data_IF_026260643274
#
_entry.id   IF_026260643274
#
_cell.length_a   1.000
_cell.length_b   1.000
_cell.length_c   1.000
_cell.angle_alpha   90.00
_cell.angle_beta   90.00
_cell.angle_gamma   90.00
#
_symmetry.space_group_name_H-M   'P 1'
#
loop_
_entity.id
_entity.type
_entity.pdbx_description
1 polymer ?
#
# COMPACT_ATOMS: atom_id res chain seq x y z
N UNK A 1 -49.15 -1.73 69.69
CA UNK A 1 -50.11 -3.59 70.01
C UNK A 1 -49.88 -4.10 69.22
N UNK A 2 -49.07 -5.35 69.36
CA UNK A 2 -49.59 -6.05 67.94
C UNK A 2 -48.39 -5.91 66.69
N UNK A 3 -46.91 -6.96 66.62
CA UNK A 3 -46.10 -7.13 65.58
C UNK A 3 -47.21 -8.01 64.66
N UNK A 4 -46.55 -8.36 63.32
CA UNK A 4 -46.64 -9.47 62.52
C UNK A 4 -46.14 -9.05 61.45
N UNK A 5 -45.28 -10.03 61.02
CA UNK A 5 -44.47 -10.17 59.26
C UNK A 5 -45.06 -11.43 58.91
N UNK A 6 -45.71 -11.18 57.39
CA UNK A 6 -45.85 -11.92 56.38
C UNK A 6 -45.89 -11.33 54.88
N UNK A 7 -45.61 -11.57 53.75
CA UNK A 7 -44.84 -13.03 53.56
C UNK A 7 -44.41 -13.34 52.34
N UNK A 8 -43.64 -14.09 51.40
CA UNK A 8 -43.74 -14.50 50.23
C UNK A 8 -44.09 -13.68 49.06
N UNK A 9 -43.17 -13.36 48.14
CA UNK A 9 -42.62 -13.91 46.73
C UNK A 9 -43.49 -14.29 45.46
N UNK A 10 -43.55 -14.04 44.57
CA UNK A 10 -43.24 -14.41 43.40
C UNK A 10 -44.14 -13.71 42.22
N UNK A 11 -43.43 -13.66 41.16
CA UNK A 11 -44.16 -13.19 39.26
C UNK A 11 -45.10 -12.58 39.01
N UNK A 12 -45.23 -12.12 38.13
CA UNK A 12 -44.55 -11.83 36.86
C UNK A 12 -45.58 -10.61 35.98
N UNK A 13 -45.02 -9.88 34.74
CA UNK A 13 -44.60 -10.04 33.78
C UNK A 13 -44.14 -9.07 32.79
N UNK A 14 -43.19 -8.63 32.04
CA UNK A 14 -43.32 -7.79 31.36
C UNK A 14 -44.03 -7.15 30.58
N UNK A 15 -43.59 -5.88 30.58
CA UNK A 15 -43.92 -4.82 29.10
C UNK A 15 -42.39 -3.50 29.31
N UNK A 16 -41.47 -3.49 28.82
CA UNK A 16 -41.41 -3.55 26.96
C UNK A 16 -41.14 -1.87 26.68
N UNK A 17 -40.62 -2.02 25.80
CA UNK A 17 -39.51 -0.18 25.70
C UNK A 17 -39.36 0.81 26.22
N UNK A 18 -38.39 0.90 26.16
CA UNK A 18 -37.73 1.98 25.93
C UNK A 18 -36.52 1.95 25.22
N UNK A 19 -35.81 2.11 23.45
CA UNK A 19 -34.89 1.71 23.29
C UNK A 19 -34.20 3.12 22.51
N UNK A 20 -32.71 3.29 22.76
CA UNK A 20 -32.08 4.49 22.12
C UNK A 20 -30.99 3.63 22.33
N UNK A 21 -30.39 2.74 20.63
CA UNK A 21 -28.93 2.13 20.87
C UNK A 21 -27.90 3.27 20.38
N UNK A 22 -27.43 3.99 20.91
CA UNK A 22 -26.51 5.11 20.37
C UNK A 22 -24.93 4.55 20.18
N UNK A 23 -24.78 3.52 19.05
CA UNK A 23 -23.89 3.13 17.94
C UNK A 23 -23.14 4.27 17.44
N UNK A 24 -22.22 5.03 18.16
CA UNK A 24 -21.51 5.83 17.64
C UNK A 24 -19.75 5.51 17.28
N UNK A 25 -19.99 4.10 16.38
CA UNK A 25 -18.42 3.38 16.17
C UNK A 25 -18.16 4.66 14.74
N UNK A 26 -17.06 6.18 15.00
CA UNK A 26 -16.58 6.49 14.11
C UNK A 26 -15.42 6.07 13.88
N UNK A 27 -15.28 4.51 13.36
CA UNK A 27 -13.99 4.30 12.67
C UNK A 27 -13.47 4.90 11.88
N UNK A 28 -12.76 5.81 12.34
CA UNK A 28 -11.41 6.46 11.59
C UNK A 28 -10.62 6.01 10.70
N UNK A 29 -11.03 5.00 9.74
CA UNK A 29 -9.54 4.14 9.22
C UNK A 29 -9.02 4.79 8.36
N UNK A 30 -7.64 4.82 9.57
CA UNK A 30 -6.47 4.75 9.60
C UNK A 30 -6.10 4.06 8.39
N UNK A 31 -5.69 4.34 7.08
CA UNK A 31 -5.05 3.53 6.13
C UNK A 31 -4.01 2.44 6.79
N UNK A 32 -3.84 1.30 7.10
CA UNK A 32 -2.62 0.45 7.66
C UNK A 32 -1.49 0.93 7.02
N UNK A 33 -0.56 1.87 7.12
CA UNK A 33 1.08 2.44 6.35
C UNK A 33 1.31 1.24 6.04
N UNK A 34 0.67 1.11 4.28
CA UNK A 34 0.64 -0.23 3.76
C UNK A 34 2.86 -0.67 3.14
N UNK A 35 3.78 0.59 3.78
CA UNK A 35 5.20 0.66 3.05
C UNK A 35 5.19 1.29 4.48
N UNK A 36 7.06 0.84 4.77
CA UNK A 36 7.93 1.14 5.64
C UNK A 36 9.26 1.06 5.36
N UNK A 37 10.40 1.72 5.92
CA UNK A 37 11.43 1.64 5.40
C UNK A 37 12.12 2.59 4.48
N UNK A 38 13.52 3.00 3.78
CA UNK A 38 13.47 3.50 3.26
C UNK A 38 14.92 3.48 1.91
N UNK A 39 14.97 3.67 0.75
CA UNK A 39 15.47 3.68 -0.07
C UNK A 39 16.03 5.13 -0.69
N UNK A 40 17.64 5.24 -0.50
CA UNK A 40 18.44 5.86 -1.19
C UNK A 40 19.58 6.14 -2.61
N UNK A 41 19.23 7.27 -2.91
CA UNK A 41 19.98 7.25 -4.30
C UNK A 41 20.93 7.88 -4.08
N UNK A 42 22.63 7.65 -4.49
CA UNK A 42 23.41 8.98 -5.22
C UNK A 42 23.40 9.62 -6.28
N UNK A 43 22.57 10.66 -6.19
CA UNK A 43 22.78 11.56 -6.85
C UNK A 43 23.82 13.03 -7.45
N UNK A 44 23.78 13.59 -8.58
CA UNK A 44 25.12 14.59 -8.49
C UNK A 44 24.66 15.75 -7.87
N UNK A 45 23.30 15.98 -6.98
CA UNK A 45 23.14 17.27 -5.92
C UNK A 45 22.85 16.35 -4.56
N UNK A 46 23.89 15.59 -4.27
CA UNK A 46 23.76 14.33 -3.16
C UNK A 46 22.98 13.40 -2.79
N UNK A 47 22.64 12.86 -1.73
CA UNK A 47 22.07 11.70 -1.56
C UNK A 47 20.76 12.11 -1.55
N UNK A 48 19.35 11.01 -2.45
CA UNK A 48 18.18 11.50 -2.60
C UNK A 48 17.77 10.01 -2.03
N UNK A 49 16.67 10.39 -0.45
CA UNK A 49 15.70 9.77 0.30
C UNK A 49 14.45 9.52 -0.14
N UNK A 50 14.02 8.22 -0.15
CA UNK A 50 12.22 8.33 -0.14
C UNK A 50 12.30 7.33 0.90
N UNK A 51 11.03 7.94 1.99
CA UNK A 51 10.14 6.92 2.52
C UNK A 51 9.24 6.28 2.67
N UNK A 52 8.73 5.49 1.97
CA UNK A 52 7.45 5.23 1.34
C UNK A 52 6.66 4.49 2.31
N UNK A 53 5.54 5.15 2.32
CA UNK A 53 4.38 4.99 3.18
C UNK A 53 3.08 4.15 2.57
N UNK A 54 3.13 4.55 1.49
CA UNK A 54 1.54 3.51 0.43
C UNK A 54 2.46 2.37 -0.57
N UNK A 55 1.75 1.51 -0.23
CA UNK A 55 1.71 0.19 -1.33
C UNK A 55 0.59 0.18 -2.32
N UNK A 56 1.21 0.12 -3.94
CA UNK A 56 -0.39 -0.42 -4.52
C UNK A 56 0.57 -1.48 -5.86
N UNK A 57 -0.47 -2.81 -6.02
CA UNK A 57 -0.16 -3.22 -6.87
C UNK A 57 -0.98 -3.15 -7.91
N UNK A 58 -0.76 -2.87 -9.16
CA UNK A 58 -0.83 -2.34 -10.34
C UNK A 58 -0.85 -3.53 -11.53
N UNK A 59 -1.72 -3.93 -11.93
CA UNK A 59 -1.55 -4.98 -13.23
C UNK A 59 -1.86 -4.25 -14.86
N UNK A 60 -1.51 -5.01 -15.99
CA UNK A 60 -2.05 -4.21 -17.18
C UNK A 60 -0.44 -4.65 -18.00
N UNK A 61 -0.51 -4.06 -19.14
CA UNK A 61 0.38 -4.54 -20.53
C UNK A 61 1.69 -3.63 -19.94
N UNK A 62 2.72 -4.35 -19.73
CA UNK A 62 3.99 -3.55 -20.55
C UNK A 62 4.33 -2.42 -21.65
N UNK A 63 5.05 -2.24 -21.90
CA UNK A 63 5.68 -1.28 -23.14
C UNK A 63 5.80 -1.79 -24.65
N UNK A 64 5.84 -3.39 -23.92
CA UNK A 64 5.79 -4.05 -25.25
C UNK A 64 4.73 -4.95 -25.56
N UNK A 65 3.28 -5.21 -24.64
CA UNK A 65 2.25 -5.01 -24.53
C UNK A 65 2.26 -6.75 -23.93
N UNK A 66 3.10 -7.01 -23.28
CA UNK A 66 2.95 -8.46 -22.10
C UNK A 66 2.42 -7.81 -20.77
N UNK A 67 2.02 -9.20 -20.60
CA UNK A 67 1.16 -9.00 -19.34
C UNK A 67 2.65 -8.74 -17.91
N UNK A 68 2.10 -7.60 -17.27
CA UNK A 68 2.84 -7.29 -16.19
C UNK A 68 2.31 -6.72 -14.73
N UNK A 69 2.95 -7.10 -13.61
CA UNK A 69 2.46 -6.54 -12.42
C UNK A 69 3.11 -5.31 -12.08
N UNK A 70 3.12 -4.38 -11.84
CA UNK A 70 4.07 -3.04 -11.15
C UNK A 70 3.47 -2.83 -9.73
N UNK A 71 4.43 -2.99 -8.49
CA UNK A 71 4.24 -2.29 -7.52
C UNK A 71 4.72 -1.07 -7.34
N UNK A 72 3.64 -0.28 -7.11
CA UNK A 72 4.44 1.32 -6.94
C UNK A 72 4.49 1.46 -5.07
N UNK A 73 5.24 2.11 -5.09
CA UNK A 73 5.77 2.73 -3.65
C UNK A 73 5.69 4.37 -3.40
N UNK A 74 5.44 4.38 -2.75
CA UNK A 74 5.16 6.25 -2.76
C UNK A 74 5.11 6.74 -1.13
N UNK A 75 5.22 7.91 -1.22
CA UNK A 75 5.18 8.58 0.32
C UNK A 75 4.17 9.22 0.40
N UNK A 76 2.87 9.45 -0.73
CA UNK A 76 1.95 10.44 -0.29
C UNK A 76 1.03 8.79 -1.24
N UNK A 77 -0.70 9.44 -0.67
CA UNK A 77 -1.24 8.66 -1.65
C UNK A 77 -2.06 8.84 -3.15
N UNK A 78 -1.76 7.77 -3.98
CA UNK A 78 -1.80 7.81 -4.79
C UNK A 78 -3.52 7.58 -5.52
N UNK A 79 -4.16 7.02 -4.27
CA UNK A 79 -5.82 6.50 -4.75
C UNK A 79 -6.07 7.40 -6.23
N UNK A 80 -6.29 8.91 -5.55
CA UNK A 80 -7.32 9.43 -6.32
C UNK A 80 -6.61 9.50 -8.23
N UNK A 81 -5.42 9.11 -8.05
CA UNK A 81 -4.48 9.42 -9.42
C UNK A 81 -4.64 8.24 -10.15
N UNK A 82 -4.50 7.12 -9.39
CA UNK A 82 -4.75 5.84 -9.92
C UNK A 82 -6.31 5.48 -10.24
N UNK A 83 -7.23 5.73 -9.61
CA UNK A 83 -8.71 5.45 -10.10
C UNK A 83 -8.58 6.77 -11.63
N UNK A 84 -8.13 7.94 -11.90
CA UNK A 84 -8.52 8.54 -12.67
C UNK A 84 -7.56 7.91 -14.18
N UNK A 85 -6.39 7.45 -13.84
CA UNK A 85 -5.54 7.40 -14.65
C UNK A 85 -6.37 6.17 -15.89
N UNK A 86 -6.18 5.97 -17.09
CA UNK A 86 -6.89 5.64 -18.21
C UNK A 86 -5.87 4.55 -18.59
N UNK A 87 -4.76 4.32 -18.47
CA UNK A 87 -3.73 3.22 -18.57
C UNK A 87 -2.38 2.96 -17.91
N UNK A 88 -1.45 2.08 -17.69
CA UNK A 88 -0.97 1.92 -16.58
C UNK A 88 0.40 3.11 -16.32
N UNK A 89 1.15 3.47 -17.54
CA UNK A 89 1.85 4.39 -17.85
C UNK A 89 1.53 5.87 -17.04
N UNK A 90 0.37 6.22 -16.82
CA UNK A 90 -0.15 7.22 -16.43
C UNK A 90 -0.08 7.77 -14.95
N UNK A 91 0.46 6.66 -13.95
CA UNK A 91 0.22 6.44 -12.53
C UNK A 91 1.56 6.87 -12.49
N UNK A 92 2.61 7.03 -13.25
CA UNK A 92 4.08 7.44 -13.12
C UNK A 92 4.03 8.94 -13.24
N UNK A 93 3.56 9.64 -13.25
CA UNK A 93 2.87 10.90 -13.58
C UNK A 93 3.00 11.59 -12.29
N UNK A 94 2.10 11.20 -11.54
CA UNK A 94 1.32 11.45 -10.02
C UNK A 94 2.17 11.22 -9.22
N UNK A 95 3.63 10.35 -9.34
CA UNK A 95 4.56 9.53 -8.73
C UNK A 95 5.70 10.43 -8.60
N UNK A 96 5.45 11.70 -8.03
CA UNK A 96 6.33 12.63 -7.57
C UNK A 96 7.96 12.39 -6.31
N UNK A 97 7.69 10.94 -5.65
CA UNK A 97 8.61 10.79 -4.76
C UNK A 97 8.29 9.26 -4.86
N UNK A 98 8.90 8.60 -4.55
CA UNK A 98 9.04 6.70 -4.47
C UNK A 98 10.00 5.90 -5.94
N UNK A 99 9.10 4.84 -5.47
CA UNK A 99 10.00 4.01 -6.49
C UNK A 99 8.77 3.07 -7.31
N UNK A 100 8.62 2.72 -8.71
CA UNK A 100 8.09 1.55 -8.97
C UNK A 100 8.68 0.56 -9.59
N UNK A 101 7.86 -0.62 -9.63
CA UNK A 101 9.16 -2.03 -9.91
C UNK A 101 8.11 -3.09 -10.81
N UNK A 102 8.84 -3.28 -11.84
CA UNK A 102 8.11 -4.26 -12.55
C UNK A 102 8.53 -6.19 -12.76
N UNK A 103 7.70 -6.14 -12.42
CA UNK A 103 7.55 -7.81 -12.17
C UNK A 103 6.97 -8.22 -13.59
N UNK A 104 7.45 -9.60 -13.39
CA UNK A 104 6.73 -9.65 -14.90
C UNK A 104 7.28 -10.67 -16.65
N UNK A 105 7.55 -8.87 -16.54
CA UNK A 105 8.33 -8.44 -17.62
C UNK A 105 9.71 -8.74 -17.98
N UNK A 106 10.06 -9.46 -17.45
CA UNK A 106 11.55 -9.96 -18.10
C UNK A 106 12.05 -10.29 -16.54
N UNK A 107 13.36 -11.34 -16.85
CA UNK A 107 14.24 -12.00 -15.93
C UNK A 107 15.10 -11.18 -14.80
N UNK A 108 14.61 -9.65 -14.52
CA UNK A 108 15.24 -8.76 -13.94
C UNK A 108 13.99 -7.74 -13.02
N UNK A 109 13.85 -7.50 -12.07
CA UNK A 109 12.81 -6.14 -11.47
C UNK A 109 13.37 -5.16 -12.39
N UNK A 110 12.75 -4.69 -13.19
CA UNK A 110 12.89 -3.27 -13.94
C UNK A 110 12.27 -2.38 -12.41
N UNK A 111 13.14 -1.13 -11.95
CA UNK A 111 12.75 -0.31 -11.19
C UNK A 111 13.32 1.16 -11.58
N UNK A 112 12.46 2.24 -11.07
CA UNK A 112 12.34 3.50 -11.55
C UNK A 112 12.02 4.12 -10.18
N UNK A 113 13.16 4.76 -9.65
CA UNK A 113 13.28 5.56 -8.53
C UNK A 113 13.09 6.94 -8.48
N UNK A 114 12.27 7.54 -8.16
CA UNK A 114 11.99 9.12 -8.09
C UNK A 114 12.25 10.05 -6.87
N UNK A 115 12.52 10.93 -6.55
CA UNK A 115 12.60 11.59 -5.63
C UNK A 115 12.51 13.41 -6.07
N UNK A 116 12.59 14.12 -5.08
CA UNK A 116 12.92 15.58 -5.36
C UNK A 116 11.30 16.30 -6.37
N UNK A 117 10.68 15.67 -6.31
CA UNK A 117 9.62 16.03 -6.99
C UNK A 117 9.70 15.85 -8.35
N UNK A 118 10.04 14.63 -8.99
CA UNK A 118 11.03 14.18 -10.33
C UNK A 118 11.94 15.13 -10.71
N UNK A 119 12.57 15.91 -9.75
CA UNK A 119 13.99 16.18 -10.00
C UNK A 119 15.06 15.73 -10.46
N UNK A 120 14.53 14.19 -9.64
CA UNK A 120 15.70 13.36 -9.47
C UNK A 120 15.00 11.69 -9.69
N UNK A 121 15.63 11.21 -11.05
CA UNK A 121 14.93 9.99 -11.55
C UNK A 121 16.24 8.80 -11.95
N UNK A 122 15.89 7.57 -11.73
CA UNK A 122 16.76 6.96 -12.00
C UNK A 122 15.91 5.15 -12.42
N UNK A 123 16.23 4.75 -13.68
CA UNK A 123 15.99 3.84 -14.28
C UNK A 123 17.07 2.53 -13.90
N UNK A 124 16.85 1.18 -13.54
CA UNK A 124 17.76 0.18 -13.51
C UNK A 124 17.03 -0.91 -12.89
N UNK A 125 17.84 -1.80 -12.62
CA UNK A 125 17.07 -3.56 -12.59
C UNK A 125 18.02 -3.78 -11.49
N UNK A 126 17.20 -5.13 -10.78
CA UNK A 126 17.43 -5.56 -9.37
C UNK A 126 17.46 -7.11 -9.96
N UNK A 127 18.13 -7.69 -9.33
CA UNK A 127 18.06 -9.18 -9.53
C UNK A 127 16.59 -10.01 -8.36
N UNK A 128 15.81 -10.66 -8.65
CA UNK A 128 15.13 -11.06 -8.27
C UNK A 128 14.89 -11.39 -6.83
N UNK A 129 15.86 -11.95 -6.35
CA UNK A 129 16.79 -12.32 -5.60
C UNK A 129 16.63 -11.14 -4.17
N UNK A 130 16.50 -10.23 -4.56
CA UNK A 130 16.18 -8.85 -3.74
C UNK A 130 15.05 -8.58 -3.03
N UNK A 131 14.32 -9.32 -4.01
CA UNK A 131 12.44 -9.23 -3.38
C UNK A 131 12.04 -10.34 -2.69
N UNK A 132 11.68 -10.49 -1.00
CA UNK A 132 11.45 -11.41 -0.92
C UNK A 132 9.92 -11.40 -0.24
N UNK A 133 9.10 -11.84 -1.11
CA UNK A 133 7.54 -11.79 -1.26
C UNK A 133 7.36 -13.24 0.07
N UNK A 134 6.07 -12.88 0.75
CA UNK A 134 5.49 -13.75 2.15
C UNK A 134 4.42 -14.03 1.35
N UNK A 135 3.93 -12.93 0.42
CA UNK A 135 2.74 -13.29 -0.40
C UNK A 135 3.02 -12.94 -2.03
N UNK A 136 2.99 -13.80 -3.05
CA UNK A 136 2.76 -12.86 -4.57
C UNK A 136 2.02 -13.90 -4.96
N UNK A 137 0.89 -13.03 -6.01
CA UNK A 137 -0.03 -13.51 -6.46
C UNK A 137 -0.68 -12.04 -7.33
N UNK A 138 -1.84 -12.23 -8.00
CA UNK A 138 -2.31 -11.35 -9.02
C UNK A 138 -2.99 -10.40 -8.35
N UNK A 139 -3.65 -10.54 -6.90
CA UNK A 139 -4.40 -9.60 -6.11
C UNK A 139 -3.77 -9.01 -5.01
N UNK A 140 -2.15 -9.40 -4.74
CA UNK A 140 -1.30 -9.01 -3.68
C UNK A 140 -0.21 -9.31 -3.58
N UNK A 141 0.99 -8.06 -3.47
CA UNK A 141 2.58 -8.66 -2.87
C UNK A 141 2.81 -7.63 -2.05
N UNK A 142 2.73 -8.87 -1.09
CA UNK A 142 3.88 -8.50 0.35
C UNK A 142 4.57 -8.88 0.57
N UNK A 143 5.88 -8.66 1.28
CA UNK A 143 7.08 -8.79 1.40
C UNK A 143 8.05 -7.84 1.75
N UNK A 144 9.33 -8.11 1.61
CA UNK A 144 10.51 -7.06 1.70
C UNK A 144 11.43 -6.96 0.16
N UNK A 145 11.48 -5.50 0.06
CA UNK A 145 12.65 -5.58 -1.14
C UNK A 145 14.22 -4.35 -0.25
N UNK A 146 15.42 -5.38 -0.60
CA UNK A 146 16.78 -4.55 -0.27
C UNK A 146 17.40 -4.56 -1.43
N UNK A 147 18.21 -3.22 -1.45
CA UNK A 147 18.86 -3.08 -2.37
C UNK A 147 20.33 -2.86 -1.98
N UNK A 148 21.32 -3.42 -2.25
CA UNK A 148 22.79 -3.27 -1.98
C UNK A 148 23.30 -2.82 -3.26
N UNK A 149 24.99 -2.18 -3.10
CA UNK A 149 25.57 -1.73 -4.04
C UNK A 149 26.26 0.20 -3.90
N UNK A 150 27.03 0.21 -4.96
CA UNK A 150 27.98 1.78 -4.84
C UNK A 150 27.33 1.88 -5.90
N UNK A 151 26.13 1.57 -6.86
CA UNK A 151 25.43 2.06 -8.39
C UNK A 151 23.80 1.48 -8.18
N UNK A 152 22.94 2.49 -8.48
CA UNK A 152 21.73 2.28 -8.09
C UNK A 152 20.94 2.98 -7.03
N UNK A 153 19.72 2.60 -6.52
CA UNK A 153 19.14 2.84 -5.30
C UNK A 153 19.69 1.42 -4.44
N UNK A 154 19.71 2.54 -2.75
CA UNK A 154 19.81 1.43 -2.09
C UNK A 154 19.12 1.42 -0.73
N UNK A 155 19.48 0.75 0.09
CA UNK A 155 18.28 0.24 1.10
C UNK A 155 17.50 -0.54 1.31
N UNK A 156 16.44 -0.82 2.22
CA UNK A 156 15.58 -1.78 2.53
C UNK A 156 13.94 -0.51 2.59
N UNK A 157 12.98 -1.51 2.03
CA UNK A 157 11.64 -1.40 2.83
C UNK A 157 10.62 -2.89 2.76
N UNK A 158 9.63 -3.04 3.51
CA UNK A 158 8.70 -3.84 3.88
C UNK A 158 7.28 -3.18 3.10
N UNK A 159 6.62 -3.98 2.70
CA UNK A 159 5.51 -3.39 2.00
C UNK A 159 4.24 -4.71 1.72
N UNK A 160 3.03 -3.98 1.79
CA UNK A 160 1.78 -4.96 1.74
C UNK A 160 0.94 -4.25 1.03
N UNK A 161 1.10 -4.71 -0.70
CA UNK A 161 0.50 -4.15 -1.51
C UNK A 161 -1.03 -5.00 -2.52
N UNK A 162 -2.52 -4.48 -1.85
CA UNK A 162 -3.21 -5.17 -2.47
C UNK A 162 -3.68 -4.72 -3.96
N UNK A 163 -3.90 -5.28 -4.59
CA UNK A 163 -4.30 -5.00 -6.22
C UNK A 163 -5.85 -3.72 -5.92
N UNK A 164 -5.05 -2.76 -6.66
CA UNK A 164 -5.73 -1.21 -6.68
C UNK A 164 -6.01 -1.03 -7.91
N UNK A 165 -5.76 -1.61 -9.03
CA UNK A 165 -6.40 -1.37 -10.19
C UNK A 165 -5.42 -2.41 -11.53
N UNK A 166 -6.64 -2.95 -12.21
CA UNK A 166 -5.97 -3.29 -13.69
C UNK A 166 -6.51 -2.49 -14.71
N UNK A 167 -5.40 -2.10 -15.70
CA UNK A 167 -5.38 -1.55 -17.22
C UNK A 167 -5.33 -2.41 -18.23
N UNK A 168 -5.78 -2.25 -19.44
CA UNK A 168 -6.16 -2.72 -20.78
C UNK A 168 -5.18 -2.24 -21.56
N UNK A 169 -4.37 -0.57 -21.07
CA UNK A 169 -3.25 -0.41 -22.14
C UNK A 169 -2.36 0.15 -21.03
N UNK A 170 -1.34 0.77 -21.67
CA UNK A 170 -0.25 1.30 -21.33
C UNK A 170 0.50 2.84 -21.47
#
# INVERSE_FOLDING_TARGET
>A
MRSMHCGSLRSATRRAAIGLALVTLVAAGAQAQQASGELALQARSGVVKVAPRYAYLLAGPSFDGKPMRRLVLSEVDLTSAIQKCDRLGCVSSDLHSGVTVDFDGGPRLGYWFVGKGQMVQHSDTAQPATMQLKQDSHQRLAGSWTLKGDVGATGSVTFDAPLAKTFARN
#
